data_IF_903665844269
#
_entry.id   IF_903665844269
#
_cell.length_a   1.000
_cell.length_b   1.000
_cell.length_c   1.000
_cell.angle_alpha   90.00
_cell.angle_beta   90.00
_cell.angle_gamma   90.00
#
_symmetry.space_group_name_H-M   'P 1'
#
loop_
_entity.id
_entity.type
_entity.pdbx_description
1 polymer ?
#
# COMPACT_ATOMS: atom_id res chain seq x y z
N UNK A 1 -13.07 -12.33 -22.87
CA UNK A 1 -11.92 -11.62 -21.90
C UNK A 1 -11.27 -12.73 -20.84
N UNK A 2 -9.74 -12.11 -21.14
CA UNK A 2 -8.55 -12.72 -20.48
C UNK A 2 -8.32 -12.43 -19.09
N UNK A 3 -8.08 -13.42 -18.49
CA UNK A 3 -7.85 -13.15 -16.82
C UNK A 3 -6.72 -14.04 -16.47
N UNK A 4 -5.63 -13.27 -15.59
CA UNK A 4 -4.90 -14.86 -15.35
C UNK A 4 -5.53 -15.16 -13.74
N UNK A 5 -5.32 -16.67 -13.71
CA UNK A 5 -5.82 -17.03 -12.60
C UNK A 5 -5.38 -18.18 -11.84
N UNK A 6 -5.57 -18.18 -9.99
CA UNK A 6 -5.27 -18.99 -9.62
C UNK A 6 -5.98 -20.23 -9.40
N UNK A 7 -5.80 -21.60 -9.82
CA UNK A 7 -6.81 -22.42 -9.72
C UNK A 7 -6.40 -23.68 -8.61
N UNK A 8 -5.19 -23.25 -8.40
CA UNK A 8 -4.54 -23.94 -7.25
C UNK A 8 -3.79 -23.39 -6.03
N UNK A 9 -3.85 -23.86 -5.39
CA UNK A 9 -2.67 -22.79 -4.26
C UNK A 9 -1.12 -23.48 -4.56
N UNK A 10 -0.56 -22.01 -4.72
CA UNK A 10 1.10 -22.25 -5.22
C UNK A 10 1.28 -20.56 -5.14
N UNK A 11 2.87 -20.21 -5.67
CA UNK A 11 2.97 -19.13 -5.89
C UNK A 11 2.97 -18.71 -7.29
N UNK A 12 3.61 -17.53 -7.99
CA UNK A 12 3.11 -16.52 -8.95
C UNK A 12 3.11 -17.90 -10.35
N UNK A 13 4.47 -18.67 -10.02
CA UNK A 13 4.09 -19.83 -11.36
C UNK A 13 3.00 -20.54 -12.19
N UNK A 14 2.37 -21.06 -10.54
CA UNK A 14 1.13 -21.19 -10.85
C UNK A 14 0.01 -20.75 -11.32
N UNK A 15 0.07 -19.88 -11.71
CA UNK A 15 -0.76 -18.97 -12.25
C UNK A 15 -1.44 -19.11 -13.45
N UNK A 16 -2.16 -19.00 -14.18
CA UNK A 16 -2.70 -19.54 -15.70
C UNK A 16 -3.36 -18.43 -15.97
N UNK A 17 -2.96 -17.87 -17.37
CA UNK A 17 -4.00 -16.90 -18.43
C UNK A 17 -4.99 -17.52 -18.98
N UNK A 18 -6.27 -17.55 -19.17
CA UNK A 18 -7.50 -17.92 -19.70
C UNK A 18 -8.42 -17.14 -20.15
N UNK A 19 -8.85 -17.55 -21.36
CA UNK A 19 -9.94 -17.23 -21.55
C UNK A 19 -11.28 -17.05 -21.05
N UNK A 20 -12.14 -16.30 -20.51
CA UNK A 20 -13.28 -16.34 -19.39
C UNK A 20 -14.42 -15.86 -19.88
N UNK A 21 -15.85 -16.18 -20.32
CA UNK A 21 -16.71 -15.16 -20.56
C UNK A 21 -16.64 -13.38 -19.96
N UNK A 22 -17.44 -12.60 -20.92
CA UNK A 22 -17.42 -11.50 -20.17
C UNK A 22 -18.38 -11.41 -19.08
N UNK A 23 -18.46 -10.71 -18.02
CA UNK A 23 -19.33 -10.09 -17.28
C UNK A 23 -20.23 -9.20 -17.37
N UNK A 24 -21.24 -9.28 -16.92
CA UNK A 24 -22.69 -8.64 -17.19
C UNK A 24 -23.04 -7.86 -15.63
N UNK A 25 -23.80 -6.69 -16.18
CA UNK A 25 -23.99 -6.29 -14.64
C UNK A 25 -25.30 -6.60 -13.70
N UNK A 26 -25.37 -6.76 -12.72
CA UNK A 26 -27.04 -6.93 -12.06
C UNK A 26 -26.56 -5.91 -10.98
N UNK A 27 -27.83 -5.66 -10.85
CA UNK A 27 -28.34 -4.40 -9.62
C UNK A 27 -27.21 -4.03 -8.83
N UNK A 28 -27.26 -3.05 -8.41
CA UNK A 28 -25.85 -2.26 -7.50
C UNK A 28 -24.34 -2.84 -8.41
N UNK A 29 -24.44 -3.45 -9.35
CA UNK A 29 -23.13 -3.42 -9.21
C UNK A 29 -22.42 -2.80 -10.62
N UNK A 30 -21.13 -2.68 -11.27
CA UNK A 30 -20.58 -2.46 -12.81
C UNK A 30 -19.47 -3.11 -13.02
N UNK A 31 -19.82 -3.20 -14.43
CA UNK A 31 -18.44 -3.74 -14.91
C UNK A 31 -17.46 -2.60 -15.43
N UNK A 32 -16.36 -2.85 -15.28
CA UNK A 32 -15.20 -2.03 -15.26
C UNK A 32 -14.32 -2.62 -16.42
N UNK A 33 -13.74 -2.21 -17.70
CA UNK A 33 -12.95 -2.51 -18.54
C UNK A 33 -11.79 -1.95 -17.92
N UNK A 34 -10.80 -3.14 -17.32
CA UNK A 34 -9.62 -2.51 -16.76
C UNK A 34 -8.57 -2.08 -17.70
N UNK A 35 -7.76 -1.25 -17.21
CA UNK A 35 -6.59 -0.58 -17.92
C UNK A 35 -5.73 -0.57 -17.01
N UNK A 36 -5.26 -1.04 -15.59
CA UNK A 36 -4.17 -1.18 -14.93
C UNK A 36 -4.52 -1.57 -13.69
N UNK A 37 -3.63 -2.81 -12.92
CA UNK A 37 -3.77 -3.37 -11.88
C UNK A 37 -2.68 -2.78 -11.55
N UNK A 38 -2.68 -2.49 -10.03
CA UNK A 38 -1.67 -2.10 -9.27
C UNK A 38 -1.43 -3.06 -8.22
N UNK A 39 -0.25 -3.96 -8.36
CA UNK A 39 0.51 -5.45 -7.66
C UNK A 39 1.03 -4.43 -6.21
N UNK A 40 -0.05 -5.61 -5.34
CA UNK A 40 0.29 -4.91 -3.88
C UNK A 40 0.50 -6.11 -3.32
N UNK A 41 1.32 -6.26 -1.79
CA UNK A 41 1.92 -7.42 -1.48
C UNK A 41 0.57 -8.55 -0.77
N UNK A 42 -0.46 -7.93 -0.40
CA UNK A 42 -1.72 -9.18 -0.24
C UNK A 42 -1.80 -10.01 -1.44
N UNK A 43 -1.62 -9.56 -2.77
CA UNK A 43 -1.30 -10.21 -3.72
C UNK A 43 -0.87 -11.48 -4.04
N UNK A 44 0.48 -11.36 -3.63
CA UNK A 44 1.50 -11.94 -3.51
C UNK A 44 0.94 -13.93 -2.18
N UNK A 45 0.29 -13.06 -0.80
CA UNK A 45 -0.02 -13.62 -0.18
C UNK A 45 -1.59 -14.14 -0.01
N UNK A 46 -2.65 -13.88 -1.31
CA UNK A 46 -3.55 -14.54 -1.16
C UNK A 46 -3.77 -15.63 -2.39
N UNK A 47 -2.61 -15.74 -3.50
CA UNK A 47 -2.68 -17.15 -4.09
C UNK A 47 -1.77 -18.05 -3.36
N UNK A 48 -1.67 -17.87 -2.46
CA UNK A 48 -0.92 -18.73 -1.64
C UNK A 48 -1.84 -19.18 -0.25
N UNK A 49 -2.76 -18.72 -0.47
CA UNK A 49 -3.93 -18.88 1.36
C UNK A 49 -3.29 -18.64 2.37
N UNK A 50 -2.23 -17.40 2.17
CA UNK A 50 -1.36 -16.63 3.67
C UNK A 50 -2.09 -15.54 3.72
N UNK A 51 -3.06 -15.05 3.35
CA UNK A 51 -3.59 -13.99 3.55
C UNK A 51 -5.09 -14.05 4.18
N UNK A 52 -5.69 -12.86 5.14
CA UNK A 52 -6.73 -12.94 5.92
C UNK A 52 -8.10 -13.64 4.88
N UNK A 53 -8.22 -13.09 3.74
CA UNK A 53 -9.14 -13.49 2.77
C UNK A 53 -8.66 -14.37 1.96
N UNK A 54 -9.47 -16.06 1.66
CA UNK A 54 -9.39 -16.75 0.51
C UNK A 54 -10.74 -16.97 -0.10
N UNK A 55 -10.30 -16.65 -1.22
CA UNK A 55 -11.09 -16.69 -2.10
C UNK A 55 -11.48 -18.56 -3.00
N UNK A 56 -12.63 -18.67 -3.38
CA UNK A 56 -12.69 -19.56 -3.71
C UNK A 56 -11.91 -19.79 -4.85
N UNK A 57 -11.90 -20.95 -5.19
CA UNK A 57 -10.95 -21.23 -6.79
C UNK A 57 -11.36 -21.48 -7.80
N UNK A 58 -11.46 -20.78 -9.03
CA UNK A 58 -10.41 -20.19 -9.42
C UNK A 58 -10.59 -18.74 -9.24
N UNK A 59 -10.14 -18.08 -8.79
CA UNK A 59 -10.16 -16.48 -9.02
C UNK A 59 -9.08 -15.54 -9.37
N UNK A 60 -9.17 -14.45 -10.22
CA UNK A 60 -7.56 -13.84 -10.35
C UNK A 60 -7.46 -13.25 -9.46
N UNK A 61 -6.28 -12.65 -9.05
CA UNK A 61 -5.46 -11.62 -7.90
C UNK A 61 -5.24 -10.44 -8.67
N UNK A 62 -5.28 -9.61 -7.78
CA UNK A 62 -5.35 -8.28 -8.12
C UNK A 62 -6.31 -6.86 -7.58
N UNK A 63 -5.98 -6.87 -6.54
CA UNK A 63 -6.92 -5.89 -5.46
C UNK A 63 -7.05 -4.65 -5.79
N UNK A 64 -6.56 -4.03 -6.65
CA UNK A 64 -6.17 -2.69 -7.43
C UNK A 64 -6.22 -2.09 -8.39
N UNK A 65 -7.49 -1.59 -8.86
CA UNK A 65 -7.79 -1.82 -10.57
C UNK A 65 -8.17 0.37 -10.79
N UNK A 66 -7.46 0.15 -11.98
CA UNK A 66 -8.29 1.35 -12.26
C UNK A 66 -8.51 1.21 -14.09
N UNK A 67 -9.85 1.73 -14.12
CA UNK A 67 -10.19 1.33 -15.93
C UNK A 67 -11.38 2.23 -16.30
N UNK A 68 -12.38 1.88 -16.96
CA UNK A 68 -13.52 2.51 -17.72
C UNK A 68 -14.68 1.66 -17.21
N UNK A 69 -15.84 2.49 -17.06
CA UNK A 69 -16.79 1.77 -16.73
C UNK A 69 -17.28 1.56 -17.89
N UNK A 70 -17.97 -0.04 -18.27
CA UNK A 70 -18.50 -0.63 -19.33
C UNK A 70 -19.46 -0.75 -19.77
N UNK A 71 -20.44 -1.23 -18.08
CA UNK A 71 -22.28 -1.51 -17.75
C UNK A 71 -22.21 -1.19 -16.42
N UNK A 72 -23.72 -0.56 -16.82
CA UNK A 72 -23.83 -0.04 -14.89
C UNK A 72 -25.01 -1.04 -14.93
N UNK A 73 -25.61 -1.64 -13.59
CA UNK A 73 -26.83 -2.64 -13.18
C UNK A 73 -27.89 -1.20 -12.62
N UNK A 74 -28.64 -1.80 -12.61
CA UNK A 74 -30.21 -1.19 -12.07
C UNK A 74 -29.45 -0.50 -10.53
N UNK A 75 -30.47 0.38 -10.23
CA UNK A 75 -30.04 1.26 -9.55
C UNK A 75 -28.27 2.07 -8.91
N UNK A 76 -27.58 1.44 -9.98
CA UNK A 76 -26.42 2.82 -10.15
C UNK A 76 -26.57 4.34 -10.48
N UNK A 77 -26.10 4.95 -9.24
CA UNK A 77 -26.61 6.47 -9.96
C UNK A 77 -25.44 7.47 -10.10
N UNK A 78 -24.49 7.21 -9.10
CA UNK A 78 -23.05 8.27 -8.93
C UNK A 78 -22.36 7.08 -9.89
N UNK A 79 -21.87 6.47 -10.48
CA UNK A 79 -21.41 6.32 -12.10
C UNK A 79 -21.83 6.13 -13.33
N UNK A 80 -21.28 6.16 -14.60
CA UNK A 80 -22.26 5.83 -15.62
C UNK A 80 -20.71 5.46 -16.68
N UNK A 81 -21.29 4.60 -18.02
CA UNK A 81 -20.90 4.13 -19.08
C UNK A 81 -19.84 5.31 -19.02
N UNK A 82 -18.70 4.87 -19.54
CA UNK A 82 -17.50 5.70 -20.16
C UNK A 82 -16.92 6.52 -18.87
N UNK A 83 -17.34 6.48 -17.83
CA UNK A 83 -16.75 7.15 -16.43
C UNK A 83 -15.34 6.84 -16.06
N UNK A 84 -14.29 7.04 -16.13
CA UNK A 84 -12.62 6.62 -15.64
C UNK A 84 -13.04 6.85 -13.82
N UNK A 85 -12.43 5.75 -13.55
CA UNK A 85 -12.31 5.12 -12.26
C UNK A 85 -11.25 4.19 -11.92
N UNK A 86 -11.25 4.33 -10.26
CA UNK A 86 -10.40 3.12 -9.90
C UNK A 86 -11.39 2.42 -8.51
N UNK A 87 -10.76 1.36 -8.49
CA UNK A 87 -11.48 0.70 -7.12
C UNK A 87 -10.05 -0.10 -6.34
N UNK A 88 -10.90 -0.61 -4.96
CA UNK A 88 -9.82 -1.79 -4.45
C UNK A 88 -11.03 -2.60 -4.17
N UNK A 89 -11.36 -3.68 -4.42
CA UNK A 89 -11.70 -5.23 -4.94
C UNK A 89 -11.51 -6.20 -3.65
N UNK A 90 -10.11 -6.41 -3.20
CA UNK A 90 -9.83 -7.38 -2.46
C UNK A 90 -9.01 -8.30 -3.57
N UNK A 91 -9.49 -8.84 -4.79
CA UNK A 91 -8.94 -9.56 -5.73
C UNK A 91 -10.10 -9.63 -6.91
N UNK A 92 -9.53 -10.10 -8.52
CA UNK A 92 -10.35 -10.43 -9.63
C UNK A 92 -9.99 -9.10 -10.60
N UNK A 93 -8.75 -8.59 -10.19
CA UNK A 93 -8.12 -7.54 -11.19
C UNK A 93 -7.71 -7.66 -12.22
N UNK A 94 -7.27 -8.73 -11.80
CA UNK A 94 -5.54 -9.24 -12.88
C UNK A 94 -6.76 -9.75 -14.53
N UNK A 95 -7.79 -9.36 -14.91
CA UNK A 95 -8.75 -9.53 -15.71
C UNK A 95 -8.90 -8.55 -16.89
N UNK A 96 -9.21 -8.40 -18.14
CA UNK A 96 -9.60 -7.51 -18.89
C UNK A 96 -11.14 -6.95 -18.62
N UNK A 97 -11.80 -7.21 -17.90
CA UNK A 97 -13.04 -6.87 -17.54
C UNK A 97 -13.49 -7.69 -15.94
N UNK A 98 -13.78 -6.63 -15.13
CA UNK A 98 -14.25 -6.72 -13.55
C UNK A 98 -15.71 -6.16 -13.55
N UNK A 99 -16.43 -7.12 -12.79
CA UNK A 99 -17.61 -6.80 -12.09
C UNK A 99 -17.59 -6.21 -10.53
N UNK A 100 -17.67 -5.55 -10.52
CA UNK A 100 -17.90 -4.96 -9.14
C UNK A 100 -18.93 -3.94 -8.84
N UNK A 101 -18.99 -3.99 -6.97
CA UNK A 101 -19.98 -3.22 -6.44
C UNK A 101 -19.77 -1.74 -6.73
N UNK A 102 -20.62 -1.07 -7.28
CA UNK A 102 -20.50 0.74 -7.91
C UNK A 102 -20.17 1.24 -6.69
N UNK A 103 -20.15 0.95 -5.46
CA UNK A 103 -20.33 1.98 -4.06
C UNK A 103 -18.58 1.66 -4.23
N UNK A 104 -17.42 1.06 -4.96
CA UNK A 104 -16.20 0.85 -4.65
C UNK A 104 -15.77 1.70 -5.48
N UNK A 105 -16.68 1.99 -7.00
CA UNK A 105 -15.93 3.00 -7.96
C UNK A 105 -15.22 4.49 -7.32
N UNK A 106 -14.36 5.13 -7.61
CA UNK A 106 -13.85 6.64 -7.37
C UNK A 106 -13.57 7.39 -8.48
N UNK A 107 -14.59 8.40 -9.23
CA UNK A 107 -14.08 8.95 -10.56
C UNK A 107 -12.94 9.40 -10.12
N UNK A 108 -11.92 8.92 -11.02
CA UNK A 108 -10.69 9.57 -10.98
C UNK A 108 -10.58 10.81 -12.30
N UNK A 109 -9.62 12.02 -11.97
CA UNK A 109 -9.63 12.98 -12.77
C UNK A 109 -9.22 12.97 -14.08
N UNK A 110 -9.17 13.03 -15.48
CA UNK A 110 -8.91 13.41 -16.65
C UNK A 110 -7.69 13.22 -17.36
N UNK A 111 -7.24 14.02 -15.87
CA UNK A 111 -5.55 14.11 -15.89
C UNK A 111 -4.94 13.03 -15.59
N UNK A 112 -5.70 12.50 -14.62
CA UNK A 112 -5.07 11.21 -13.85
C UNK A 112 -4.67 9.98 -14.46
N UNK A 113 -3.22 9.36 -15.06
CA UNK A 113 -3.37 8.42 -15.78
C UNK A 113 -3.53 6.61 -15.10
N UNK A 114 -4.38 5.88 -15.95
CA UNK A 114 -4.76 4.21 -15.30
C UNK A 114 -3.85 3.86 -14.20
N UNK A 115 -2.02 3.67 -14.85
CA UNK A 115 -1.66 3.72 -14.29
C UNK A 115 -1.34 4.06 -13.05
N UNK A 116 -0.94 5.39 -12.46
CA UNK A 116 -1.44 6.34 -11.17
C UNK A 116 -2.29 6.08 -10.52
N UNK A 117 -3.41 5.82 -11.13
CA UNK A 117 -4.62 5.50 -10.45
C UNK A 117 -4.76 4.10 -9.69
N UNK A 118 -4.34 3.03 -10.56
CA UNK A 118 -4.19 1.76 -9.81
C UNK A 118 -2.85 1.39 -9.18
N UNK A 119 -2.02 2.86 -8.86
CA UNK A 119 -1.46 2.57 -7.56
C UNK A 119 -1.10 3.48 -6.57
N UNK A 120 -2.76 4.10 -6.24
CA UNK A 120 -3.51 5.01 -5.67
C UNK A 120 -3.93 4.82 -4.13
N UNK A 121 -4.84 3.76 -4.50
CA UNK A 121 -6.02 4.02 -3.19
C UNK A 121 -5.66 2.94 -2.39
N UNK A 122 -4.85 2.17 -2.30
CA UNK A 122 -3.99 1.01 -1.75
C UNK A 122 -2.97 1.60 -0.41
N UNK A 123 -2.03 2.40 -1.45
CA UNK A 123 -1.02 2.73 -0.88
C UNK A 123 -1.14 4.13 -0.22
N UNK A 124 -1.93 5.09 -0.67
CA UNK A 124 -2.41 6.18 -0.04
C UNK A 124 -3.40 6.19 0.89
N UNK A 125 -4.36 5.52 0.61
CA UNK A 125 -5.28 5.28 1.67
C UNK A 125 -4.96 4.55 2.85
N UNK A 126 -4.36 3.57 2.93
CA UNK A 126 -3.44 3.03 4.12
C UNK A 126 -2.43 3.89 4.66
N UNK A 127 -1.72 4.66 3.75
CA UNK A 127 -0.82 5.44 4.95
C UNK A 127 -1.34 6.62 5.72
N UNK A 128 -2.14 7.34 4.32
CA UNK A 128 -3.35 8.27 5.06
C UNK A 128 -4.44 7.86 6.05
N UNK A 129 -4.84 6.67 6.62
CA UNK A 129 -5.33 6.08 7.32
C UNK A 129 -4.42 5.64 8.51
N UNK A 130 -3.13 5.15 8.32
CA UNK A 130 -2.10 5.19 9.03
C UNK A 130 -1.42 6.59 9.95
N UNK A 131 -1.24 7.57 9.17
CA UNK A 131 -0.75 8.75 9.81
C UNK A 131 -2.20 9.39 10.35
N UNK A 132 -3.23 9.73 9.78
CA UNK A 132 -3.91 10.56 10.09
C UNK A 132 -4.59 10.29 11.46
N UNK A 133 -5.76 9.29 11.20
CA UNK A 133 -6.25 8.65 12.41
C UNK A 133 -5.86 7.43 13.04
N UNK A 134 -4.47 6.98 12.89
CA UNK A 134 -3.91 5.95 14.24
C UNK A 134 -2.81 6.50 14.56
N UNK A 135 -2.04 7.25 13.96
CA UNK A 135 -0.88 7.66 14.44
C UNK A 135 -1.21 9.62 14.73
N UNK A 136 -2.61 9.71 14.56
CA UNK A 136 -2.83 11.20 14.97
C UNK A 136 -1.68 12.75 14.31
N UNK A 137 -0.57 11.73 13.44
CA UNK A 137 0.59 12.94 12.88
C UNK A 137 -0.03 14.48 13.03
N UNK A 138 1.12 15.88 13.62
CA UNK A 138 0.90 16.71 13.82
C UNK A 138 2.40 17.05 12.96
N UNK A 139 2.26 18.68 12.21
CA UNK A 139 3.04 19.18 11.93
C UNK A 139 4.16 19.46 13.03
N UNK A 140 5.18 19.43 12.52
CA UNK A 140 6.35 19.52 13.52
C UNK A 140 7.11 18.23 14.23
N UNK A 141 6.04 17.49 14.19
CA UNK A 141 6.61 15.80 14.55
C UNK A 141 7.38 15.37 13.79
N UNK A 142 8.49 14.79 13.90
CA UNK A 142 9.07 13.73 13.65
C UNK A 142 8.53 11.73 13.30
N UNK A 143 8.75 12.05 11.83
CA UNK A 143 7.74 10.48 11.54
C UNK A 143 8.87 10.29 11.12
N UNK A 144 9.03 8.72 11.65
CA UNK A 144 10.19 7.71 10.78
C UNK A 144 9.47 6.48 9.99
N UNK A 145 9.84 6.41 8.63
CA UNK A 145 9.05 5.45 7.55
C UNK A 145 10.35 4.51 7.17
N UNK A 146 9.89 3.41 7.85
CA UNK A 146 10.63 1.77 7.44
C UNK A 146 9.76 1.53 6.20
N UNK A 147 10.89 1.11 5.01
CA UNK A 147 10.74 0.69 4.22
C UNK A 147 10.27 1.67 3.01
N UNK A 148 10.65 2.82 3.18
CA UNK A 148 10.50 4.06 2.55
C UNK A 148 10.20 3.84 1.10
N UNK A 149 11.85 3.25 0.56
CA UNK A 149 11.04 3.64 -0.93
C UNK A 149 9.97 2.57 -1.68
N UNK A 150 9.00 1.67 -0.62
CA UNK A 150 8.12 1.01 -1.25
C UNK A 150 6.69 1.41 -1.38
N UNK A 151 5.77 1.18 -2.25
CA UNK A 151 4.82 1.82 -2.75
C UNK A 151 4.01 2.53 -1.24
N UNK A 152 4.01 1.75 0.03
CA UNK A 152 3.13 2.30 0.89
C UNK A 152 3.89 2.84 1.87
N UNK A 153 5.40 2.73 1.81
CA UNK A 153 6.43 3.91 2.66
C UNK A 153 6.68 5.18 1.57
N UNK A 154 6.79 5.27 0.03
CA UNK A 154 6.66 6.31 -0.47
C UNK A 154 5.49 7.25 -0.23
N UNK A 155 4.28 6.39 -0.22
CA UNK A 155 3.02 7.05 0.40
C UNK A 155 2.78 7.89 1.78
N UNK A 156 3.91 7.33 2.36
CA UNK A 156 3.91 7.96 4.04
C UNK A 156 4.62 8.73 4.19
N UNK A 157 5.90 8.66 3.20
CA UNK A 157 6.61 10.33 3.09
C UNK A 157 5.90 11.50 2.97
N UNK A 158 5.67 11.07 1.56
CA UNK A 158 4.56 11.85 0.72
C UNK A 158 3.81 12.81 1.71
N UNK A 159 3.21 12.21 2.11
CA UNK A 159 1.64 12.20 3.34
C UNK A 159 2.20 12.76 4.21
N UNK A 160 3.53 11.99 4.73
CA UNK A 160 4.09 12.99 6.18
C UNK A 160 4.39 14.30 5.90
N UNK A 161 5.54 14.66 4.53
CA UNK A 161 5.68 16.15 4.40
C UNK A 161 4.41 16.66 4.12
N UNK A 162 3.33 16.40 3.42
CA UNK A 162 2.38 17.15 3.10
C UNK A 162 1.36 17.82 4.23
N UNK A 163 1.67 16.76 5.53
CA UNK A 163 1.39 16.85 6.99
C UNK A 163 1.93 18.02 7.53
N UNK A 164 2.88 18.32 6.91
CA UNK A 164 3.60 19.36 7.90
C UNK A 164 5.11 18.32 8.88
N UNK A 165 5.23 17.06 8.70
CA UNK A 165 6.13 16.20 9.85
C UNK A 165 7.30 16.52 9.29
N UNK A 166 8.40 16.32 10.05
CA UNK A 166 9.97 15.82 9.63
C UNK A 166 10.20 14.28 9.18
N UNK A 167 9.98 14.22 8.30
CA UNK A 167 9.90 13.21 7.66
C UNK A 167 11.90 11.93 7.63
N UNK A 168 11.90 10.95 8.22
CA UNK A 168 13.21 10.77 8.18
C UNK A 168 12.65 8.87 7.12
N UNK A 169 13.80 8.76 6.53
CA UNK A 169 13.45 7.64 5.33
C UNK A 169 14.24 6.40 5.61
N UNK A 170 13.81 5.56 6.25
CA UNK A 170 14.91 4.56 6.03
C UNK A 170 14.63 3.11 5.31
N UNK A 171 15.49 2.97 4.57
CA UNK A 171 15.81 1.61 3.66
C UNK A 171 16.55 1.16 3.18
N UNK A 172 16.85 0.18 2.72
CA UNK A 172 17.86 -1.22 2.52
C UNK A 172 18.95 -0.79 1.29
N UNK A 173 18.94 0.12 1.10
CA UNK A 173 20.48 0.77 0.25
C UNK A 173 20.02 2.49 0.34
N UNK A 174 21.56 3.47 -0.78
CA UNK A 174 21.54 4.77 -0.61
C UNK A 174 20.30 4.81 -2.09
N UNK A 175 20.22 4.59 -2.81
CA UNK A 175 19.34 4.68 -4.07
C UNK A 175 18.05 4.82 -3.66
N UNK A 176 17.00 3.46 -2.33
CA UNK A 176 16.69 3.68 -1.94
C UNK A 176 16.42 5.03 -0.94
N UNK A 177 17.04 5.24 -0.26
CA UNK A 177 17.20 6.56 0.65
C UNK A 177 17.08 7.85 -0.17
N UNK A 178 17.91 7.80 -1.20
CA UNK A 178 17.77 8.71 -2.77
C UNK A 178 16.35 9.43 -3.22
N UNK A 179 15.53 8.00 -3.64
CA UNK A 179 13.66 8.04 -4.26
C UNK A 179 13.11 8.61 -2.84
N UNK A 180 13.81 8.06 -2.07
CA UNK A 180 12.22 9.00 -0.93
C UNK A 180 12.42 10.34 -0.39
N UNK A 181 13.65 10.50 -0.25
CA UNK A 181 14.38 11.82 -0.30
C UNK A 181 13.48 12.67 -1.69
N UNK A 182 13.71 12.50 -2.54
CA UNK A 182 13.39 13.46 -3.95
C UNK A 182 11.83 12.95 -3.95
N UNK A 183 10.85 12.04 -3.11
CA UNK A 183 9.85 12.40 -2.96
C UNK A 183 9.14 13.10 -1.35
N UNK A 184 9.97 13.84 -0.58
CA UNK A 184 10.24 14.50 0.11
C UNK A 184 10.28 14.16 1.92
N UNK A 185 11.22 13.21 1.55
CA UNK A 185 11.99 12.93 3.05
C UNK A 185 12.89 13.98 3.24
N UNK A 186 12.93 14.40 4.75
CA UNK A 186 13.91 15.52 4.79
C UNK A 186 15.20 15.11 5.51
N UNK A 187 15.41 13.31 5.55
CA UNK A 187 16.24 13.07 5.84
C UNK A 187 16.32 11.86 5.74
N UNK A 188 17.46 10.65 5.71
CA UNK A 188 17.37 9.48 5.85
C UNK A 188 18.37 8.62 5.97
N UNK A 189 18.38 6.96 6.15
CA UNK A 189 19.09 6.35 6.87
C UNK A 189 19.15 4.98 5.98
N UNK A 190 20.33 4.69 5.62
CA UNK A 190 20.20 2.93 5.32
C UNK A 190 20.37 2.13 6.49
N UNK A 191 19.63 1.03 6.49
CA UNK A 191 19.62 -0.02 7.55
C UNK A 191 20.56 -1.04 6.46
N UNK A 192 20.90 -2.07 7.26
CA UNK A 192 21.60 -3.30 7.04
C UNK A 192 20.51 -4.78 6.48
N UNK A 193 20.28 -5.41 5.77
CA UNK A 193 19.60 -6.80 6.04
C UNK A 193 19.88 -7.48 6.98
N UNK A 194 18.56 -8.15 8.04
CA UNK A 194 18.99 -8.85 8.47
C UNK A 194 19.23 -10.38 8.58
N UNK A 195 19.21 -11.53 9.17
CA UNK A 195 18.55 -11.32 10.46
C UNK A 195 20.33 -10.38 11.23
N UNK A 196 19.35 -10.17 12.13
CA UNK A 196 20.28 -9.49 13.74
C UNK A 196 20.60 -10.83 14.83
N UNK A 197 21.80 -10.39 14.66
CA UNK A 197 22.03 -10.67 16.49
C UNK A 197 21.91 -9.51 17.82
N UNK A 198 22.43 -9.76 19.07
CA UNK A 198 22.26 -9.13 19.93
C UNK A 198 23.12 -7.53 19.48
N UNK A 199 24.06 -7.88 19.18
CA UNK A 199 25.13 -6.55 18.98
C UNK A 199 24.37 -5.79 17.36
N UNK A 200 23.75 -6.72 16.61
CA UNK A 200 23.09 -6.03 15.47
C UNK A 200 22.03 -5.36 15.48
N UNK A 201 21.41 -5.83 16.64
CA UNK A 201 20.09 -5.09 17.01
C UNK A 201 20.08 -3.49 17.54
N UNK A 202 21.00 -3.53 18.77
CA UNK A 202 22.09 -2.66 19.13
C UNK A 202 21.99 -1.55 18.29
N UNK A 203 23.42 -2.18 17.35
CA UNK A 203 24.29 -1.02 16.28
C UNK A 203 22.41 -0.45 15.53
N UNK A 204 21.72 -1.14 14.87
CA UNK A 204 20.78 -0.58 14.34
C UNK A 204 19.63 0.26 15.25
N UNK A 205 19.54 0.13 16.18
CA UNK A 205 18.80 0.73 17.41
C UNK A 205 19.78 2.23 17.23
N UNK A 206 20.83 2.21 17.62
CA UNK A 206 21.45 3.42 17.64
C UNK A 206 22.00 3.81 16.64
N UNK A 207 21.32 3.40 15.26
CA UNK A 207 21.42 3.47 13.55
C UNK A 207 20.37 4.94 13.96
N UNK A 208 18.94 4.12 14.51
CA UNK A 208 17.95 5.14 14.08
C UNK A 208 17.43 5.74 15.05
N UNK A 209 18.09 6.26 15.72
CA UNK A 209 18.11 7.39 17.35
C UNK A 209 19.01 7.94 16.64
N UNK A 210 20.16 7.40 15.47
CA UNK A 210 20.86 9.24 15.30
C UNK A 210 20.23 9.76 14.79
N UNK A 211 19.68 8.82 13.41
CA UNK A 211 19.04 9.35 12.51
C UNK A 211 17.78 10.02 12.79
N UNK A 212 16.85 9.83 13.54
CA UNK A 212 15.37 10.77 14.20
C UNK A 212 15.98 12.03 15.04
N UNK A 213 17.41 11.47 15.83
CA UNK A 213 17.84 12.52 17.22
C UNK A 213 16.99 12.52 18.17
N UNK A 214 17.76 13.73 19.38
CA UNK A 214 17.65 13.66 20.44
C UNK A 214 16.24 13.60 21.08
N UNK A 215 15.23 13.88 20.59
CA UNK A 215 13.92 13.90 21.20
C UNK A 215 13.14 12.38 20.19
N UNK A 216 13.78 11.83 20.02
CA UNK A 216 12.85 10.73 19.62
C UNK A 216 11.99 10.69 17.91
N UNK A 217 11.48 9.42 17.68
CA UNK A 217 10.65 9.92 16.87
C UNK A 217 8.65 9.59 17.09
N UNK A 218 8.17 10.41 16.93
CA UNK A 218 6.89 11.03 17.53
C UNK A 218 5.96 9.61 16.84
N UNK A 219 6.42 8.96 15.87
CA UNK A 219 5.84 7.85 14.98
C UNK A 219 6.45 7.39 14.13
N UNK A 220 6.34 6.87 14.02
CA UNK A 220 7.27 5.09 13.15
C UNK A 220 5.67 4.50 12.51
N UNK A 221 6.38 4.76 11.12
CA UNK A 221 5.15 3.37 10.14
C UNK A 221 6.08 2.46 10.25
N UNK A 222 5.78 1.40 10.17
CA UNK A 222 6.36 0.29 10.36
C UNK A 222 5.47 -0.80 8.85
N UNK A 223 6.12 -0.13 7.68
CA UNK A 223 5.81 -1.49 6.77
C UNK A 223 6.73 -3.01 6.31
N UNK A 224 7.56 -2.96 7.18
CA UNK A 224 8.93 -4.15 6.66
C UNK A 224 8.25 -5.29 7.92
N UNK A 225 7.90 -4.80 9.20
CA UNK A 225 8.03 -5.93 10.17
C UNK A 225 9.57 -6.68 10.71
N UNK A 226 8.92 -8.00 10.89
CA UNK A 226 10.27 -8.43 11.64
C UNK A 226 11.19 -7.91 12.09
N UNK A 227 12.94 -8.15 12.83
CA UNK A 227 14.03 -7.83 13.28
C UNK A 227 13.99 -6.18 13.37
N UNK A 228 13.14 -5.50 12.43
CA UNK A 228 13.34 -3.58 12.68
C UNK A 228 12.12 -3.29 13.50
N UNK A 229 11.51 -3.89 13.78
CA UNK A 229 10.50 -3.32 14.99
C UNK A 229 10.84 -3.07 16.01
N UNK A 230 11.45 -4.01 16.77
CA UNK A 230 12.00 -4.00 17.81
C UNK A 230 13.07 -2.29 17.95
N UNK A 231 14.06 -2.34 16.97
CA UNK A 231 15.04 -1.41 16.98
C UNK A 231 14.16 -0.08 16.48
N UNK A 232 13.18 -0.09 16.08
CA UNK A 232 12.65 1.46 15.68
C UNK A 232 11.75 1.38 17.21
N UNK A 233 11.33 1.24 18.16
CA UNK A 233 10.90 1.14 19.09
C UNK A 233 11.19 2.11 20.05
N UNK A 234 12.73 1.43 20.35
CA UNK A 234 13.90 1.71 21.08
C UNK A 234 14.42 3.54 20.42
N UNK A 235 13.73 4.16 19.30
CA UNK A 235 14.02 5.20 18.69
C UNK A 235 13.07 6.17 18.76
N UNK A 236 11.79 5.81 19.30
CA UNK A 236 10.70 6.37 19.52
C UNK A 236 10.79 7.58 20.73
N UNK A 237 10.24 8.31 20.30
CA UNK A 237 9.79 9.31 21.50
C UNK A 237 9.33 9.10 22.94
N UNK A 238 9.26 10.06 23.81
CA UNK A 238 8.32 9.65 24.53
C UNK A 238 6.57 9.76 24.38
N UNK A 239 5.55 9.04 24.59
CA UNK A 239 4.25 8.96 24.13
C UNK A 239 4.39 8.72 22.50
N UNK A 240 5.15 8.47 21.90
CA UNK A 240 5.05 8.22 20.42
C UNK A 240 4.31 7.07 20.33
N UNK A 241 3.43 6.94 18.83
CA UNK A 241 2.92 5.83 18.18
C UNK A 241 3.52 5.00 17.19
N UNK A 242 3.84 3.45 17.24
CA UNK A 242 4.39 2.87 16.67
C UNK A 242 3.11 2.18 15.30
N UNK A 243 3.34 2.40 14.35
CA UNK A 243 2.53 1.94 13.84
C UNK A 243 2.51 0.55 12.45
N UNK A 244 1.61 -0.22 13.24
CA UNK A 244 1.82 -1.38 12.17
C UNK A 244 1.12 -2.01 11.10
N UNK A 245 2.18 -1.53 10.40
CA UNK A 245 0.96 -1.64 8.92
C UNK A 245 1.43 -2.90 7.66
N UNK A 246 2.90 -3.46 8.15
CA UNK A 246 2.82 -5.05 7.02
C UNK A 246 4.28 -5.82 7.94
N UNK A 247 4.34 -6.92 7.38
CA UNK A 247 5.01 -8.03 7.74
C UNK A 247 6.10 -8.68 6.38
N UNK A 248 6.57 -7.69 5.53
CA UNK A 248 7.82 -8.85 4.06
C UNK A 248 8.66 -9.09 4.85
N UNK A 249 9.18 -8.45 6.08
CA UNK A 249 10.11 -9.17 6.50
C UNK A 249 9.71 -10.46 7.52
N UNK A 250 8.64 -10.38 8.02
CA UNK A 250 8.17 -11.51 8.97
C UNK A 250 7.26 -10.70 10.11
N UNK A 251 6.49 -11.38 10.93
CA UNK A 251 5.84 -11.03 12.00
C UNK A 251 6.97 -10.86 13.14
N UNK A 252 7.04 -9.24 13.68
CA UNK A 252 7.74 -9.09 15.22
C UNK A 252 7.30 -9.58 16.18
N UNK A 253 8.74 -10.22 16.89
CA UNK A 253 8.40 -10.19 18.39
C UNK A 253 9.10 -9.03 19.32
N UNK A 254 8.31 -8.15 19.74
CA UNK A 254 8.33 -7.24 20.31
C UNK A 254 8.19 -7.44 21.79
N UNK A 255 9.60 -7.12 22.72
CA UNK A 255 9.44 -6.66 24.24
C UNK A 255 8.25 -5.81 24.55
N UNK A 256 7.18 -6.29 25.25
CA UNK A 256 6.79 -5.12 25.97
C UNK A 256 7.00 -4.11 26.40
N UNK A 257 8.01 -4.72 27.56
CA UNK A 257 8.99 -3.94 28.28
C UNK A 257 9.15 -2.37 27.46
N UNK A 258 9.67 -2.38 26.13
CA UNK A 258 9.69 -1.08 25.97
C UNK A 258 8.83 -0.50 25.57
N UNK A 259 7.42 -0.73 25.38
CA UNK A 259 6.08 0.10 25.43
C UNK A 259 6.37 0.68 26.60
N UNK A 260 6.43 0.13 27.55
CA UNK A 260 5.94 0.82 29.11
C UNK A 260 7.28 1.81 29.68
N UNK A 261 8.74 1.55 28.89
CA UNK A 261 9.66 2.56 29.68
C UNK A 261 10.16 3.89 27.93
N UNK A 262 8.95 3.69 27.06
CA UNK A 262 8.62 5.15 26.50
C UNK A 262 7.84 5.19 26.65
N UNK A 263 6.32 4.99 27.05
CA UNK A 263 4.98 5.40 27.64
C UNK A 263 4.62 5.24 26.22
N UNK A 264 4.68 4.41 25.13
CA UNK A 264 4.36 4.47 23.86
C UNK A 264 2.97 3.43 22.92
N UNK A 265 2.45 3.95 22.63
CA UNK A 265 1.55 2.87 21.87
C UNK A 265 1.84 2.24 20.54
N UNK A 266 1.44 1.24 20.32
CA UNK A 266 1.46 -0.15 19.58
C UNK A 266 0.31 -0.27 19.05
N UNK A 267 0.21 0.66 17.43
CA UNK A 267 -0.94 0.61 16.68
C UNK A 267 -1.17 -0.13 15.61
N UNK A 268 -2.16 -0.80 15.87
CA UNK A 268 -2.79 -1.43 14.55
C UNK A 268 -3.24 -0.83 13.51
N UNK A 269 -2.87 -0.79 12.12
CA UNK A 269 -3.53 -0.48 10.88
C UNK A 269 -3.80 -1.63 9.88
N UNK A 270 -5.51 -1.50 9.85
CA UNK A 270 -5.71 -2.58 9.11
C UNK A 270 -6.79 -1.62 8.38
N UNK A 271 -6.41 -0.93 7.56
CA UNK A 271 -7.04 0.34 6.18
C UNK A 271 -8.53 -0.88 5.58
N UNK A 272 -8.39 -2.04 5.29
CA UNK A 272 -9.31 -2.55 4.13
C UNK A 272 -10.93 -2.52 5.52
N UNK A 273 -10.49 -3.01 6.72
CA UNK A 273 -11.53 -3.51 7.33
C UNK A 273 -11.98 -2.01 7.81
N UNK A 274 -10.79 -1.03 8.10
CA UNK A 274 -11.72 0.46 8.39
C UNK A 274 -12.73 0.43 7.50
N UNK A 275 -12.38 0.83 5.88
CA UNK A 275 -12.71 1.32 4.99
C UNK A 275 -14.53 0.45 4.65
N UNK A 276 -15.22 -0.31 5.78
CA UNK A 276 -16.09 -1.52 5.52
C UNK A 276 -16.69 -0.78 6.63
N UNK A 277 -16.14 -0.44 7.65
CA UNK A 277 -16.60 -0.08 9.30
C UNK A 277 -17.39 1.32 9.04
N UNK A 278 -16.06 2.32 8.41
CA UNK A 278 -16.94 3.48 8.06
C UNK A 278 -16.54 4.42 6.96
N UNK A 279 -17.83 3.65 6.09
CA UNK A 279 -17.66 4.07 4.97
C UNK A 279 -18.00 5.62 4.21
N UNK A 280 -18.75 6.09 5.39
CA UNK A 280 -18.53 7.64 4.91
C UNK A 280 -17.24 8.66 5.60
N UNK A 281 -16.57 8.10 6.33
CA UNK A 281 -14.85 8.49 6.57
C UNK A 281 -14.04 8.11 5.39
N UNK A 282 -14.13 6.60 4.46
CA UNK A 282 -13.54 6.56 3.91
C UNK A 282 -13.93 7.31 2.35
N UNK A 283 -15.01 7.98 2.19
CA UNK A 283 -15.19 8.71 1.05
C UNK A 283 -14.49 10.49 1.36
N UNK A 284 -14.66 10.30 2.94
CA UNK A 284 -14.08 12.17 3.02
C UNK A 284 -12.24 11.82 2.79
N UNK A 285 -11.92 10.72 2.86
CA UNK A 285 -10.68 10.32 3.46
C UNK A 285 -9.90 10.41 1.47
N UNK A 286 -10.40 9.63 0.57
CA UNK A 286 -10.47 10.17 -0.56
C UNK A 286 -10.81 11.22 -1.39
N UNK A 287 -11.87 12.24 -0.56
CA UNK A 287 -11.97 13.23 -1.25
C UNK A 287 -10.45 13.98 -0.94
N UNK A 288 -10.05 14.23 0.53
CA UNK A 288 -8.82 14.96 0.88
C UNK A 288 -7.68 14.63 -0.31
N UNK A 289 -7.44 12.84 -0.12
CA UNK A 289 -6.46 12.79 -1.07
C UNK A 289 -6.25 13.13 -2.28
N UNK A 290 -7.93 13.37 -3.14
CA UNK A 290 -8.04 13.54 -4.19
C UNK A 290 -7.36 14.93 -5.11
N UNK A 291 -7.74 15.86 -3.51
CA UNK A 291 -7.01 17.43 -3.70
C UNK A 291 -5.92 17.89 -3.58
N UNK A 292 -5.02 16.90 -2.61
CA UNK A 292 -3.84 16.00 -2.73
C UNK A 292 -3.18 15.75 -3.69
N UNK A 293 -3.64 15.38 -4.57
CA UNK A 293 -3.40 14.88 -5.89
C UNK A 293 -3.46 15.86 -6.70
N UNK A 294 -4.27 16.65 -6.85
CA UNK A 294 -4.60 17.26 -7.65
C UNK A 294 -3.62 18.85 -6.98
N UNK A 295 -3.29 18.77 -6.17
CA UNK A 295 -2.63 20.38 -5.96
C UNK A 295 -1.06 19.59 -5.95
N UNK A 296 -0.98 18.70 -6.53
CA UNK A 296 0.56 18.13 -6.75
C UNK A 296 1.41 17.89 -5.38
N UNK A 297 1.03 17.71 -4.01
CA UNK A 297 1.41 17.43 -2.89
C UNK A 297 1.88 15.79 -2.92
N UNK A 298 1.27 15.26 -3.89
CA UNK A 298 1.00 13.60 -3.51
C UNK A 298 0.98 12.96 -5.19
N UNK A 299 1.87 12.12 -5.67
CA UNK A 299 2.04 11.43 -6.77
C UNK A 299 2.33 10.02 -6.54
N UNK A 300 1.85 9.30 -7.77
CA UNK A 300 1.91 7.94 -7.09
C UNK A 300 3.38 7.41 -8.25
N UNK A 301 4.67 6.51 -7.69
CA UNK A 301 5.53 6.29 -8.47
C UNK A 301 5.49 5.25 -8.52
N UNK A 302 5.15 5.30 -10.30
CA UNK A 302 5.26 4.01 -10.72
C UNK A 302 6.52 3.39 -11.24
N UNK A 303 7.08 2.72 -10.36
CA UNK A 303 8.78 2.14 -11.15
C UNK A 303 8.22 1.01 -12.22
N UNK A 304 7.35 0.33 -12.38
CA UNK A 304 7.51 -1.40 -13.54
C UNK A 304 6.31 -1.22 -14.04
N UNK A 305 5.90 -1.57 -15.54
CA UNK A 305 4.91 -1.56 -16.28
C UNK A 305 5.00 -3.42 -16.44
N UNK A 306 4.10 -3.96 -16.50
CA UNK A 306 4.15 -5.37 -17.18
C UNK A 306 2.62 -5.46 -18.16
N UNK A 307 2.65 -6.09 -19.15
CA UNK A 307 1.15 -6.84 -19.53
C UNK A 307 0.45 -7.54 -18.80
N UNK A 308 -0.94 -7.47 -19.01
CA UNK A 308 -1.38 -9.01 -18.20
C UNK A 308 -0.73 -10.37 -18.96
N UNK A 309 -0.12 -10.67 -20.09
CA UNK A 309 0.34 -11.80 -19.91
C UNK A 309 1.64 -12.43 -19.24
N UNK A 310 2.24 -11.41 -18.69
CA UNK A 310 3.36 -11.54 -17.96
C UNK A 310 3.19 -10.76 -16.24
N UNK A 311 1.61 -10.93 -15.77
CA UNK A 311 1.57 -10.39 -14.80
C UNK A 311 1.62 -11.33 -13.47
N UNK A 312 2.12 -12.36 -13.78
CA UNK A 312 2.85 -13.60 -12.73
C UNK A 312 4.56 -12.99 -12.35
N UNK A 313 5.21 -12.47 -13.33
CA UNK A 313 6.42 -12.05 -13.45
C UNK A 313 6.36 -10.86 -12.54
N UNK A 314 5.39 -9.58 -12.23
CA UNK A 314 4.64 -8.77 -11.64
C UNK A 314 4.91 -8.76 -10.46
N UNK A 315 4.16 -10.12 -9.83
CA UNK A 315 4.23 -10.27 -8.47
C UNK A 315 5.31 -11.41 -8.18
N UNK A 316 5.93 -11.84 -8.83
CA UNK A 316 7.55 -12.58 -8.69
C UNK A 316 8.89 -11.23 -7.97
N UNK A 317 8.20 -9.94 -9.11
CA UNK A 317 9.34 -8.78 -8.93
C UNK A 317 8.68 -8.46 -7.65
N UNK A 318 7.86 -7.83 -7.30
CA UNK A 318 7.56 -7.48 -6.32
C UNK A 318 7.40 -8.46 -4.40
N UNK A 319 7.36 -9.66 -4.29
CA UNK A 319 7.30 -10.33 -3.70
C UNK A 319 9.33 -10.89 -3.82
N UNK A 320 10.27 -10.46 -4.69
CA UNK A 320 11.25 -10.48 -4.28
C UNK A 320 11.99 -9.07 -3.67
N UNK A 321 11.16 -8.32 -2.91
CA UNK A 321 11.41 -6.92 -2.37
C UNK A 321 12.15 -5.91 -3.16
N UNK A 322 12.97 -6.02 -4.41
CA UNK A 322 13.61 -5.26 -5.44
C UNK A 322 12.91 -3.89 -5.77
N UNK A 323 11.14 -4.05 -6.03
CA UNK A 323 10.76 -3.07 -6.19
C UNK A 323 11.07 -1.81 -5.30
N UNK A 324 11.18 -0.79 -6.68
CA UNK A 324 11.13 1.29 -5.80
C UNK A 324 10.15 1.63 -6.22
N UNK A 325 8.99 1.54 -5.75
CA UNK A 325 7.47 2.47 -5.15
C UNK A 325 6.46 1.18 -5.95
N UNK A 326 5.75 1.27 -6.89
CA UNK A 326 4.56 0.83 -7.47
C UNK A 326 4.88 -0.16 -9.04
N UNK A 327 4.71 -1.31 -8.85
CA UNK A 327 4.67 -1.83 -9.58
C UNK A 327 2.92 -2.68 -10.56
N UNK A 328 2.83 -2.19 -11.58
CA UNK A 328 1.88 -1.98 -12.47
C UNK A 328 1.67 -2.91 -13.62
N UNK A 329 0.34 -3.37 -13.62
CA UNK A 329 -0.12 -4.13 -14.67
C UNK A 329 -0.85 -4.01 -15.51
N UNK A 330 -0.68 -3.48 -17.01
CA UNK A 330 -1.76 -2.79 -17.76
C UNK A 330 -1.92 -3.83 -18.54
N UNK A 331 -3.34 -3.26 -18.66
CA UNK A 331 -4.44 -4.19 -19.42
C UNK A 331 -4.77 -3.53 -21.17
N UNK A 332 -4.58 -3.76 -21.69
CA UNK A 332 -4.80 -3.40 -23.39
C UNK A 332 -6.27 -3.29 -23.24
#
# INVERSE_FOLDING_TARGET
MKALLSKVVGGPESLVLEDLPSPTAKPGFAVVSVKAVGVNYPDVLIIEDKYQFKPARPFAPGSEVSGVVKEVGEGVTHVKVGDRVLANAGWGGMAEEMLLEAARLVKIPDAMPFDEAAAFIMTYGTSWYALKHRGFLKPGQTLLVLGAAGGVGLAAVELGRAMGARVIAAASSEEKVALAKGHGADDGVVYPLGPFDRDGQKALADLFKNAVGPNGADCVYDGVGGDYAEASIRCMAWEGRFLVVGFPAGIPRIPLNLALLKSCDIVGVFWGASVTRDPARHQRDIADLMELYAGGKIKPHVSEHYPLSRAAEAITHLASRKAMGKVVVMVD
#
